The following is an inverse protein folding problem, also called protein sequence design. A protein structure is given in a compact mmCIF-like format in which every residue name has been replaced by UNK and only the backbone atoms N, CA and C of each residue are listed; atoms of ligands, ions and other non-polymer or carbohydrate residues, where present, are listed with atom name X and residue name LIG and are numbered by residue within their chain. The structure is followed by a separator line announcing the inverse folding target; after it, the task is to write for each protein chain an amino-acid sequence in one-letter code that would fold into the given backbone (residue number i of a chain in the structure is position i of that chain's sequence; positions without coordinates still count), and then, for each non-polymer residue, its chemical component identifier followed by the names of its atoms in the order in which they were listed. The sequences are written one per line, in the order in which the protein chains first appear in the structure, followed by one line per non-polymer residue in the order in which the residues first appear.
data_IF_977333022671
#
_entry.id   IF_977333022671
#
_cell.length_a   1.000
_cell.length_b   1.000
_cell.length_c   1.000
_cell.angle_alpha   90.00
_cell.angle_beta   90.00
_cell.angle_gamma   90.00
#
_symmetry.space_group_name_H-M   'P 1'
#
loop_
_entity.id
_entity.type
_entity.pdbx_description
1 polymer ?
#
# COMPACT_ATOMS: atom_id res chain seq x y z
N UNK A 1 8.51 -2.21 -8.01
CA UNK A 1 7.67 -3.50 -8.44
C UNK A 1 7.30 -3.29 -6.96
N UNK A 2 5.96 -3.70 -7.01
CA UNK A 2 4.88 -3.65 -5.22
C UNK A 2 5.02 -5.12 -4.73
N UNK A 3 5.55 -5.44 -3.75
CA UNK A 3 5.62 -6.62 -3.37
C UNK A 3 4.90 -6.79 -1.94
N UNK A 4 4.46 -7.95 -1.59
CA UNK A 4 3.97 -8.19 -0.29
C UNK A 4 4.70 -7.70 1.35
N UNK A 5 4.15 -7.02 2.09
CA UNK A 5 4.62 -5.96 2.65
C UNK A 5 5.20 -4.64 2.70
N UNK A 6 4.89 -4.59 1.62
CA UNK A 6 5.05 -2.93 1.40
C UNK A 6 3.89 -2.26 1.52
N UNK A 7 4.91 -0.98 2.16
CA UNK A 7 3.36 0.44 2.51
C UNK A 7 2.59 1.34 0.87
N UNK A 8 1.94 1.08 0.43
CA UNK A 8 1.08 1.54 -0.40
C UNK A 8 0.36 3.15 -0.31
N UNK A 9 0.06 3.37 -1.25
CA UNK A 9 -1.06 4.69 -0.76
C UNK A 9 -2.05 4.45 -2.13
N UNK A 10 -3.10 5.12 -2.32
CA UNK A 10 -4.15 4.81 -3.39
C UNK A 10 -4.09 6.22 -4.31
N UNK A 11 -3.74 6.09 -5.47
CA UNK A 11 -3.63 7.34 -6.21
C UNK A 11 -2.61 8.05 -5.39
N UNK A 12 -1.76 9.30 -6.69
CA UNK A 12 -0.81 9.96 -6.09
C UNK A 12 -0.77 11.21 -5.08
N UNK A 13 -1.82 11.61 -4.61
CA UNK A 13 -2.43 12.21 -3.68
C UNK A 13 -3.32 11.36 -2.27
N UNK A 14 -3.60 10.18 -2.90
CA UNK A 14 -3.79 9.36 -1.38
C UNK A 14 -2.91 9.73 -0.16
N UNK A 15 -3.82 10.25 1.11
CA UNK A 15 -3.08 10.25 2.19
C UNK A 15 -3.35 9.04 3.28
N UNK A 16 -3.98 8.20 2.57
CA UNK A 16 -4.51 6.88 3.29
C UNK A 16 -3.55 6.10 2.75
N UNK A 17 -2.53 5.13 3.85
CA UNK A 17 -1.68 4.16 3.67
C UNK A 17 -2.14 2.97 4.03
N UNK A 18 -1.48 1.78 3.43
CA UNK A 18 -2.19 0.28 3.13
C UNK A 18 -1.30 -0.56 3.05
N UNK A 19 -0.78 -1.90 3.86
CA UNK A 19 -0.12 -2.75 3.45
C UNK A 19 -0.37 -3.58 2.78
N UNK A 20 0.44 -3.66 1.75
CA UNK A 20 0.01 -4.90 0.65
C UNK A 20 0.51 -6.34 1.50
N UNK A 21 -1.17 -7.34 1.31
CA UNK A 21 -1.02 -8.57 1.58
C UNK A 21 -0.62 -9.65 0.34
N UNK A 22 -1.23 -9.51 -0.41
CA UNK A 22 -0.81 -10.47 -1.93
C UNK A 22 -0.85 -9.31 -2.82
N UNK A 23 0.33 -10.28 -3.67
CA UNK A 23 0.27 -9.46 -5.15
C UNK A 23 0.00 -10.77 -6.11
N UNK A 24 -0.70 -9.96 -7.26
CA UNK A 24 -1.56 -11.21 -8.34
C UNK A 24 -0.33 -10.23 -9.75
N UNK A 25 0.56 -10.56 -10.05
CA UNK A 25 1.19 -10.23 -11.23
C UNK A 25 0.62 -10.49 -12.38
N UNK A 26 -0.32 -12.29 -12.40
CA UNK A 26 -1.11 -12.05 -13.98
C UNK A 26 -1.90 -11.44 -13.80
N UNK A 27 -2.59 -11.16 -13.04
CA UNK A 27 -3.89 -10.36 -13.15
C UNK A 27 -3.52 -8.48 -13.05
N UNK A 28 -2.32 -8.15 -12.72
CA UNK A 28 -2.00 -6.94 -12.40
C UNK A 28 -2.55 -6.19 -11.35
N UNK A 29 -2.96 -7.02 -9.94
CA UNK A 29 -3.82 -6.71 -9.24
C UNK A 29 -2.99 -6.98 -7.91
N UNK A 30 -3.51 -6.15 -6.59
CA UNK A 30 -3.07 -6.29 -5.73
C UNK A 30 -3.88 -6.31 -4.03
N UNK A 31 -3.70 -7.10 -3.08
CA UNK A 31 -4.82 -7.33 -2.05
C UNK A 31 -4.34 -6.12 -0.99
N UNK A 32 -4.41 -5.33 -0.70
CA UNK A 32 -4.03 -4.26 0.47
C UNK A 32 -5.26 -4.02 1.82
N UNK A 33 -4.56 -3.94 2.57
CA UNK A 33 -5.37 -3.28 3.93
C UNK A 33 -4.78 -2.59 4.50
N UNK A 34 -5.89 -1.53 5.09
CA UNK A 34 -5.34 -0.11 6.04
C UNK A 34 -4.76 -0.60 7.04
N UNK A 35 -3.00 0.02 7.15
CA UNK A 35 -2.59 -0.04 8.63
C UNK A 35 -2.72 0.30 9.68
N UNK A 36 -4.27 1.09 9.51
CA UNK A 36 -4.59 1.86 11.02
C UNK A 36 -5.37 0.73 11.48
N UNK A 37 -5.46 -0.02 12.28
CA UNK A 37 -5.60 -1.65 13.37
C UNK A 37 -6.63 -0.17 14.39
N UNK A 38 -6.79 0.59 14.08
CA UNK A 38 -7.67 1.53 14.95
C UNK A 38 -9.01 1.81 14.14
N UNK A 39 -9.06 1.68 12.75
CA UNK A 39 -9.92 1.56 12.05
C UNK A 39 -10.86 0.36 11.98
N UNK A 40 -12.26 0.53 12.79
CA UNK A 40 -13.14 -0.54 13.00
C UNK A 40 -13.54 -0.83 11.87
N UNK A 41 -12.88 -2.03 10.75
CA UNK A 41 -12.98 -2.29 9.40
C UNK A 41 -11.93 -2.60 8.47
N UNK A 42 -10.92 -2.54 9.01
CA UNK A 42 -9.76 -3.21 7.92
C UNK A 42 -9.87 -4.64 7.59
N UNK A 43 -10.32 -4.25 6.51
CA UNK A 43 -10.57 -5.52 5.51
C UNK A 43 -9.85 -5.45 4.51
N UNK A 44 -8.83 -6.82 4.21
CA UNK A 44 -8.21 -6.19 2.84
C UNK A 44 -9.18 -6.19 1.42
N UNK A 45 -8.98 -5.76 0.83
CA UNK A 45 -9.32 -5.32 -0.53
C UNK A 45 -8.36 -5.15 -1.58
N UNK A 46 -8.87 -5.89 -2.66
CA UNK A 46 -8.55 -5.62 -4.26
C UNK A 46 -8.61 -4.53 -5.06
N UNK A 47 -7.24 -4.02 -5.15
CA UNK A 47 -6.82 -2.74 -6.18
C UNK A 47 -5.97 -3.42 -7.85
N UNK A 48 -6.08 -2.56 -8.68
CA UNK A 48 -5.28 -2.63 -9.47
C UNK A 48 -3.94 -2.04 -9.26
N UNK A 49 -2.84 -2.87 -9.22
CA UNK A 49 -1.63 -2.39 -8.96
C UNK A 49 -1.17 -1.05 -10.17
N UNK A 50 -1.76 -0.78 -10.97
CA UNK A 50 -1.61 0.31 -11.43
C UNK A 50 -2.33 2.06 -10.72
N UNK A 51 -3.26 1.48 -9.78
CA UNK A 51 -3.35 2.51 -9.03
C UNK A 51 -2.91 2.42 -7.52
N UNK A 52 -1.85 2.08 -7.45
CA UNK A 52 -1.51 1.77 -6.09
C UNK A 52 0.32 2.45 -6.07
N UNK A 53 0.67 3.44 -5.71
CA UNK A 53 1.66 3.97 -5.44
C UNK A 53 2.39 3.26 -4.19
N UNK A 54 3.78 2.88 -4.39
CA UNK A 54 4.62 3.07 -3.34
C UNK A 54 4.41 4.24 -2.23
N UNK A 55 4.15 4.35 -0.91
CA UNK A 55 4.43 4.99 -0.14
C UNK A 55 5.82 5.46 -0.10
N UNK A 56 6.57 6.07 -0.36
CA UNK A 56 7.80 6.18 0.31
C UNK A 56 7.62 6.84 1.60
N UNK A 57 8.40 5.72 2.30
CA UNK A 57 8.61 6.11 3.86
C UNK A 57 9.39 7.36 3.69
N UNK A 58 9.35 8.39 4.04
CA UNK A 58 10.28 9.12 4.17
C UNK A 58 11.56 8.86 4.87
N UNK A 59 12.49 8.46 4.33
CA UNK A 59 14.03 7.80 4.59
C UNK A 59 13.81 8.84 5.80
N UNK A 60 14.08 8.20 7.24
CA UNK A 60 14.57 9.39 7.70
C UNK A 60 16.23 10.09 7.14
N UNK A 61 16.24 11.77 7.70
CA UNK A 61 17.05 12.53 6.71
C UNK A 61 18.30 11.66 7.36
N UNK A 62 19.17 11.11 6.12
CA UNK A 62 20.46 11.04 6.12
C UNK A 62 20.88 12.01 6.99
N UNK A 63 21.42 12.05 7.91
CA UNK A 63 22.48 12.55 9.24
C UNK A 63 23.35 13.73 8.35
N UNK A 64 23.38 14.83 8.83
CA UNK A 64 23.88 15.60 8.74
C UNK A 64 24.43 16.83 10.22
#
# INVERSE_FOLDING_TARGET
MIEVGDTVTIGETGVSRFVVREVDPSEGRAVIESVDESSAGSYPFSMPLAALVRADDPEMPAEA
#
